data_IF_632542466324
#
_entry.id   IF_632542466324
#
_cell.length_a   1.000
_cell.length_b   1.000
_cell.length_c   1.000
_cell.angle_alpha   90.00
_cell.angle_beta   90.00
_cell.angle_gamma   90.00
#
_symmetry.space_group_name_H-M   'P 1'
#
loop_
_entity.id
_entity.type
_entity.pdbx_description
1 polymer ?
#
# COMPACT_ATOMS: atom_id res chain seq x y z
N UNK A 1 -9.96 -43.69 15.93
CA UNK A 1 -10.40 -42.66 15.79
C UNK A 1 -10.66 -41.52 16.16
N UNK A 2 -11.46 -41.75 16.81
CA UNK A 2 -12.19 -40.36 18.58
C UNK A 2 -10.86 -39.79 19.18
N UNK A 3 -10.01 -40.67 19.40
CA UNK A 3 -8.64 -39.48 20.00
C UNK A 3 -8.08 -39.07 19.15
N UNK A 4 -7.91 -39.01 17.57
CA UNK A 4 -7.16 -37.92 16.68
C UNK A 4 -8.30 -36.97 16.24
N UNK A 5 -8.91 -37.63 16.03
CA UNK A 5 -11.04 -36.37 15.68
C UNK A 5 -10.69 -35.39 16.70
N UNK A 6 -10.51 -36.02 18.36
CA UNK A 6 -10.57 -34.80 19.29
C UNK A 6 -9.17 -34.14 19.46
N UNK A 7 -8.66 -34.79 19.15
CA UNK A 7 -6.56 -33.91 19.36
C UNK A 7 -7.12 -32.72 18.05
N UNK A 8 -7.56 -33.28 16.74
CA UNK A 8 -7.78 -32.52 15.24
C UNK A 8 -8.45 -31.70 15.72
N UNK A 9 -10.23 -31.90 16.56
CA UNK A 9 -10.94 -30.37 17.25
C UNK A 9 -10.07 -29.72 18.18
N UNK A 10 -9.35 -30.14 18.87
CA UNK A 10 -8.76 -28.91 19.95
C UNK A 10 -7.78 -28.24 19.65
N UNK A 11 -6.97 -29.10 18.37
CA UNK A 11 -6.23 -28.18 17.55
C UNK A 11 -6.59 -26.76 16.85
N UNK A 12 -7.94 -27.48 15.98
CA UNK A 12 -8.96 -26.60 15.43
C UNK A 12 -9.22 -25.28 16.19
N UNK A 13 -9.61 -25.31 17.36
CA UNK A 13 -9.89 -24.95 18.36
C UNK A 13 -9.03 -23.62 18.50
N UNK A 14 -7.76 -24.41 19.13
CA UNK A 14 -6.24 -23.71 19.38
C UNK A 14 -6.10 -22.96 18.61
N UNK A 15 -5.91 -22.93 17.23
CA UNK A 15 -5.80 -22.19 16.30
C UNK A 15 -7.00 -21.26 16.03
N UNK A 16 -7.68 -21.63 16.06
CA UNK A 16 -9.31 -20.62 16.11
C UNK A 16 -9.09 -19.39 17.01
N UNK A 17 -8.73 -20.30 18.20
CA UNK A 17 -8.46 -19.00 19.48
C UNK A 17 -7.20 -17.90 19.54
N UNK A 18 -6.45 -18.39 18.38
CA UNK A 18 -4.94 -17.84 17.82
C UNK A 18 -5.27 -17.17 16.70
N UNK A 19 -6.65 -17.16 16.13
CA UNK A 19 -7.00 -16.52 14.60
C UNK A 19 -6.76 -14.75 14.77
N UNK A 20 -7.18 -14.49 16.06
CA UNK A 20 -6.50 -12.82 16.40
C UNK A 20 -5.17 -12.90 16.37
N UNK A 21 -4.03 -13.56 16.94
CA UNK A 21 -3.06 -13.58 16.34
C UNK A 21 -2.07 -13.66 15.49
N UNK A 22 -3.01 -14.21 14.37
CA UNK A 22 -2.86 -14.45 13.15
C UNK A 22 -3.03 -12.85 12.35
N UNK A 23 -4.37 -12.33 12.84
CA UNK A 23 -4.53 -11.17 12.35
C UNK A 23 -4.01 -9.93 12.82
N UNK A 24 -2.25 -10.10 13.43
CA UNK A 24 -1.87 -9.09 13.77
C UNK A 24 -1.19 -8.78 12.92
N UNK A 25 -0.72 -9.28 12.02
CA UNK A 25 0.13 -9.15 10.97
C UNK A 25 -0.57 -8.47 9.23
N UNK A 26 -1.90 -8.27 9.43
CA UNK A 26 -3.07 -7.49 8.21
C UNK A 26 -3.37 -6.61 9.15
N UNK A 27 -2.85 -5.33 7.70
CA UNK A 27 -2.97 -3.94 8.20
C UNK A 27 -4.27 -3.57 8.09
N UNK A 28 -5.11 -4.54 8.03
CA UNK A 28 -6.86 -3.79 7.86
C UNK A 28 -7.63 -4.76 9.80
N UNK A 29 -6.39 -4.80 10.33
CA UNK A 29 -6.94 -6.16 11.56
C UNK A 29 -6.69 -4.81 12.75
N UNK A 30 -7.98 -5.01 13.55
CA UNK A 30 -7.83 -3.74 14.61
C UNK A 30 -6.66 -4.47 15.81
N UNK A 31 -6.20 -5.80 15.72
CA UNK A 31 -5.26 -6.43 16.39
C UNK A 31 -3.48 -6.13 15.77
N UNK A 32 -3.43 -5.51 14.39
CA UNK A 32 -2.14 -4.84 14.02
C UNK A 32 -2.25 -3.37 14.39
N UNK A 33 -3.26 -3.00 14.71
CA UNK A 33 -3.28 -2.17 15.16
C UNK A 33 -2.66 -1.33 16.28
N UNK A 34 -3.44 -2.49 17.26
CA UNK A 34 -3.49 -2.72 18.89
C UNK A 34 -1.79 -3.17 18.80
N UNK A 35 -0.84 -3.98 17.77
CA UNK A 35 0.22 -4.48 17.79
C UNK A 35 1.26 -2.77 17.94
N UNK A 36 0.96 -2.11 16.68
CA UNK A 36 1.46 -0.70 16.49
C UNK A 36 1.33 -0.03 17.53
N UNK A 37 0.26 0.20 18.32
CA UNK A 37 0.04 1.28 19.77
C UNK A 37 1.37 0.43 20.37
N UNK A 38 1.42 -0.70 21.23
CA UNK A 38 2.46 -1.23 21.49
C UNK A 38 3.74 -1.05 21.16
N UNK A 39 3.83 -0.86 20.18
CA UNK A 39 5.28 -0.32 19.27
C UNK A 39 5.72 1.19 19.91
N UNK A 40 4.36 2.41 19.54
CA UNK A 40 4.71 3.76 20.39
C UNK A 40 4.90 3.62 21.62
N UNK A 41 4.48 2.61 22.47
CA UNK A 41 4.03 2.94 23.85
C UNK A 41 6.02 2.62 24.34
N UNK A 42 6.49 1.18 23.64
CA UNK A 42 7.44 0.91 23.82
C UNK A 42 8.86 1.71 23.44
N UNK A 43 8.73 2.37 21.96
CA UNK A 43 9.59 3.44 21.84
C UNK A 43 9.07 4.66 22.49
N UNK A 44 8.55 4.70 23.15
CA UNK A 44 8.15 6.01 23.95
C UNK A 44 8.65 5.53 25.01
N UNK A 45 8.70 4.44 25.81
CA UNK A 45 9.51 4.34 27.16
C UNK A 45 10.41 4.47 26.99
N UNK A 46 11.45 3.82 25.39
CA UNK A 46 13.04 3.86 25.97
C UNK A 46 13.33 5.14 25.33
N UNK A 47 12.22 5.77 24.45
CA UNK A 47 13.05 7.75 24.85
C UNK A 47 12.53 8.08 25.92
N UNK A 48 11.97 7.57 26.90
CA UNK A 48 11.83 8.67 28.26
C UNK A 48 13.15 7.44 28.94
N UNK A 49 13.42 6.73 29.02
CA UNK A 49 14.80 5.95 29.81
C UNK A 49 16.11 6.99 29.06
N UNK A 50 16.16 7.32 27.81
CA UNK A 50 17.45 7.52 27.41
C UNK A 50 17.52 9.24 27.48
N UNK A 51 16.13 10.05 27.94
CA UNK A 51 16.55 11.17 27.96
C UNK A 51 15.46 11.59 29.28
N UNK A 52 15.86 11.14 30.72
CA UNK A 52 15.50 11.21 31.79
C UNK A 52 15.13 12.79 32.14
N UNK A 53 15.77 14.02 31.67
CA UNK A 53 15.66 15.00 31.40
C UNK A 53 14.10 15.98 30.81
N UNK A 54 14.21 15.25 29.74
CA UNK A 54 12.58 15.74 29.10
C UNK A 54 11.45 15.34 29.47
N UNK A 55 11.07 15.69 30.24
CA UNK A 55 9.27 16.06 30.67
C UNK A 55 8.55 15.11 29.35
N UNK A 56 8.55 14.04 28.99
CA UNK A 56 7.60 13.76 27.98
C UNK A 56 5.96 13.45 28.87
N UNK A 57 5.88 14.30 29.73
CA UNK A 57 4.33 14.82 30.38
C UNK A 57 3.25 13.33 29.11
N UNK A 58 2.69 12.52 29.94
CA UNK A 58 1.69 12.08 29.43
C UNK A 58 0.96 12.50 28.76
N UNK A 59 0.15 14.12 29.83
CA UNK A 59 -0.41 15.13 28.82
C UNK A 59 0.07 15.75 27.74
N UNK A 60 1.56 15.88 27.25
CA UNK A 60 1.70 16.04 25.69
C UNK A 60 1.56 15.10 25.15
N UNK A 61 1.84 13.76 24.79
CA UNK A 61 1.39 12.60 24.17
C UNK A 61 -0.11 12.73 23.85
N UNK A 62 -0.79 12.80 25.10
CA UNK A 62 -2.36 12.88 24.92
C UNK A 62 -2.83 13.64 23.86
N UNK A 63 -2.23 14.82 24.38
CA UNK A 63 -2.30 16.40 23.63
C UNK A 63 -1.43 15.88 21.46
N UNK A 64 -0.86 15.41 21.72
CA UNK A 64 -0.54 14.54 19.99
C UNK A 64 -1.53 13.63 19.57
N UNK A 65 -2.23 13.02 20.29
CA UNK A 65 -2.71 11.91 19.98
C UNK A 65 -4.47 12.10 19.67
N UNK A 66 -4.89 12.45 20.70
CA UNK A 66 -6.71 12.85 20.48
C UNK A 66 -6.59 14.43 20.26
N UNK A 67 -5.88 14.96 19.44
CA UNK A 67 -6.49 16.27 18.95
C UNK A 67 -7.77 16.13 18.17
N UNK A 68 -8.38 16.74 18.34
CA UNK A 68 -9.76 16.79 18.19
C UNK A 68 -10.33 17.66 16.64
N UNK A 69 -9.32 18.51 16.31
CA UNK A 69 -8.97 19.22 15.19
C UNK A 69 -8.57 18.38 14.18
N UNK A 70 -8.21 16.91 14.28
CA UNK A 70 -7.95 16.34 13.31
C UNK A 70 -8.79 15.26 13.55
N UNK A 71 -9.38 14.69 14.26
CA UNK A 71 -10.47 13.33 14.63
C UNK A 71 -11.68 13.45 14.11
N UNK A 72 -12.24 14.47 14.54
CA UNK A 72 -13.20 15.31 14.41
C UNK A 72 -13.30 15.94 13.29
N UNK A 73 -12.75 16.23 12.11
CA UNK A 73 -12.83 16.82 11.02
C UNK A 73 -13.43 16.40 10.41
N UNK A 74 -13.79 17.03 9.22
CA UNK A 74 -15.09 16.90 7.96
C UNK A 74 -14.54 16.06 7.21
N UNK A 75 -13.32 16.18 6.81
CA UNK A 75 -12.09 15.11 6.26
C UNK A 75 -12.36 14.00 6.93
N UNK A 76 -12.13 13.95 7.97
CA UNK A 76 -12.17 12.65 8.84
C UNK A 76 -12.52 11.77 8.84
N UNK A 77 -14.36 12.11 9.02
CA UNK A 77 -15.39 11.87 8.83
C UNK A 77 -16.03 11.31 7.79
N UNK A 78 -15.31 11.65 6.57
CA UNK A 78 -15.88 11.01 5.40
C UNK A 78 -14.85 9.84 5.07
N UNK A 79 -13.53 9.50 5.77
CA UNK A 79 -13.03 8.63 5.71
C UNK A 79 -13.53 7.56 6.75
N UNK A 80 -13.94 7.60 7.74
CA UNK A 80 -14.61 6.40 8.69
C UNK A 80 -16.17 5.97 7.63
N UNK A 81 -16.67 7.13 7.13
CA UNK A 81 -17.92 6.60 5.61
C UNK A 81 -17.51 5.86 4.98
N UNK A 82 -16.52 6.52 4.10
CA UNK A 82 -15.93 5.14 3.08
C UNK A 82 -15.38 3.91 3.70
N UNK A 83 -14.45 3.84 4.90
CA UNK A 83 -14.32 2.77 5.31
C UNK A 83 -15.33 1.59 6.09
N UNK A 84 -16.70 2.21 6.39
CA UNK A 84 -18.00 1.57 6.58
C UNK A 84 -18.58 1.33 5.18
N UNK A 85 -18.44 2.26 4.00
CA UNK A 85 -18.84 2.04 2.92
C UNK A 85 -18.20 0.55 1.96
N UNK A 86 -17.08 0.64 2.08
CA UNK A 86 -15.77 -0.53 1.80
C UNK A 86 -15.79 -1.36 2.26
N UNK A 87 -16.38 -1.62 3.69
CA UNK A 87 -16.05 -2.91 3.87
C UNK A 87 -16.37 -4.34 3.49
N UNK A 88 -17.68 -4.28 2.56
CA UNK A 88 -17.78 -5.37 1.56
C UNK A 88 -16.54 -5.54 1.04
N UNK A 89 -16.11 -5.04 0.04
CA UNK A 89 -15.35 -4.78 -0.77
C UNK A 89 -13.98 -4.86 0.10
N UNK A 90 -13.42 -5.16 1.20
CA UNK A 90 -12.47 -5.35 1.65
C UNK A 90 -12.30 -6.86 2.14
N UNK A 91 -13.05 -7.41 2.17
CA UNK A 91 -13.07 -8.76 2.24
C UNK A 91 -13.01 -9.51 1.03
N UNK A 92 -13.18 -8.54 0.04
CA UNK A 92 -13.39 -9.39 -1.63
C UNK A 92 -11.57 -8.69 -1.76
N UNK A 93 -11.18 -7.69 -1.31
CA UNK A 93 -9.94 -7.39 -2.15
C UNK A 93 -8.75 -8.35 -1.91
N UNK A 94 -8.91 -8.77 -0.60
CA UNK A 94 -7.65 -10.72 -0.42
C UNK A 94 -7.89 -11.51 -0.91
N UNK A 95 -9.18 -12.09 -1.19
CA UNK A 95 -9.45 -12.84 -2.29
C UNK A 95 -9.17 -12.73 -3.50
N UNK A 96 -9.30 -11.49 -4.28
CA UNK A 96 -9.10 -10.92 -5.28
C UNK A 96 -7.67 -10.56 -5.12
N UNK A 97 -6.79 -10.69 -4.56
CA UNK A 97 -4.75 -10.49 -4.35
C UNK A 97 -4.38 -11.80 -4.81
N UNK A 98 -5.13 -12.81 -3.66
CA UNK A 98 -4.44 -13.97 -3.84
C UNK A 98 -5.15 -14.49 -5.49
N UNK A 99 -5.95 -14.69 -6.03
CA UNK A 99 -6.64 -15.04 -7.33
C UNK A 99 -5.68 -14.45 -8.65
N UNK A 100 -5.84 -12.93 -8.30
CA UNK A 100 -4.60 -12.56 -9.06
C UNK A 100 -3.33 -12.99 -8.89
N UNK A 101 -2.58 -12.81 -7.90
CA UNK A 101 -1.16 -13.25 -7.60
C UNK A 101 -0.86 -14.69 -8.20
N UNK A 102 -1.89 -15.62 -8.21
CA UNK A 102 -1.99 -17.57 -8.22
C UNK A 102 -2.19 -17.03 -10.04
N UNK A 103 -3.04 -16.35 -10.39
CA UNK A 103 -3.10 -16.11 -12.05
C UNK A 103 -1.55 -16.01 -12.74
N UNK A 104 -1.37 -14.71 -12.09
CA UNK A 104 0.45 -14.62 -12.53
C UNK A 104 1.36 -15.93 -12.71
N UNK A 105 1.40 -15.87 -11.08
CA UNK A 105 2.42 -17.07 -10.82
C UNK A 105 2.36 -18.18 -11.69
N UNK A 106 0.72 -18.51 -12.16
CA UNK A 106 0.62 -20.04 -13.40
C UNK A 106 1.39 -19.46 -14.67
N UNK A 107 0.96 -18.65 -14.91
CA UNK A 107 0.87 -17.98 -16.56
C UNK A 107 2.80 -17.40 -16.03
N UNK A 108 3.63 -16.59 -15.50
CA UNK A 108 5.00 -17.09 -15.58
C UNK A 108 5.89 -18.30 -15.17
N UNK A 109 5.44 -19.27 -14.26
CA UNK A 109 5.88 -20.75 -14.44
C UNK A 109 5.64 -21.35 -15.49
N UNK A 110 4.19 -21.42 -16.13
CA UNK A 110 4.08 -21.69 -17.33
C UNK A 110 5.40 -21.36 -18.69
N UNK A 111 5.19 -20.15 -18.30
CA UNK A 111 6.17 -19.45 -19.69
C UNK A 111 7.86 -19.59 -19.31
N UNK A 112 8.11 -19.96 -18.02
CA UNK A 112 9.58 -20.05 -17.53
C UNK A 112 9.91 -21.80 -18.10
N UNK A 113 8.84 -22.65 -17.50
CA UNK A 113 8.96 -24.11 -17.93
C UNK A 113 9.03 -24.45 -19.67
N UNK A 114 7.80 -23.33 -20.46
CA UNK A 114 8.26 -23.64 -21.26
C UNK A 114 9.92 -23.21 -22.68
N UNK A 115 10.20 -22.07 -21.68
CA UNK A 115 11.94 -21.43 -22.27
C UNK A 115 12.71 -22.21 -21.59
N UNK A 116 13.22 -22.65 -20.66
CA UNK A 116 13.95 -23.28 -19.49
C UNK A 116 13.64 -24.86 -19.43
N UNK A 117 12.51 -25.17 -19.54
CA UNK A 117 12.13 -26.36 -18.97
C UNK A 117 12.09 -26.62 -17.80
N UNK A 118 11.81 -27.91 -16.88
CA UNK A 118 11.31 -28.26 -16.01
C UNK A 118 12.03 -27.75 -14.48
N UNK A 119 11.10 -26.76 -13.51
CA UNK A 119 11.89 -26.80 -12.44
C UNK A 119 12.98 -27.31 -12.28
N UNK A 120 13.44 -26.95 -11.46
CA UNK A 120 14.96 -27.70 -10.76
C UNK A 120 15.04 -28.43 -10.12
N UNK A 121 15.11 -29.62 -9.36
CA UNK A 121 14.40 -30.46 -8.29
C UNK A 121 14.86 -29.56 -6.70
N UNK A 122 14.22 -29.83 -6.18
CA UNK A 122 13.78 -29.21 -4.98
C UNK A 122 15.48 -28.93 -4.31
N UNK A 123 15.91 -27.81 -3.95
CA UNK A 123 17.34 -27.48 -3.43
C UNK A 123 16.56 -26.76 -1.64
N UNK A 124 15.60 -26.29 -1.45
CA UNK A 124 14.94 -25.00 -0.63
C UNK A 124 15.00 -25.39 1.08
N UNK A 125 16.51 -26.11 1.53
CA UNK A 125 16.78 -26.21 2.76
C UNK A 125 17.76 -25.63 3.09
N UNK A 126 18.52 -24.92 2.49
CA UNK A 126 19.41 -23.71 2.79
C UNK A 126 19.01 -22.25 3.34
N UNK A 127 18.99 -22.32 4.64
CA UNK A 127 18.73 -20.83 5.28
C UNK A 127 18.82 -19.55 4.93
N UNK A 128 19.98 -19.69 4.06
CA UNK A 128 20.36 -18.15 3.26
C UNK A 128 19.48 -18.15 1.87
N UNK A 129 19.44 -18.99 1.29
CA UNK A 129 18.02 -19.45 0.07
C UNK A 129 16.51 -18.15 0.65
N UNK A 130 16.08 -18.92 2.18
CA UNK A 130 15.13 -19.01 2.17
C UNK A 130 14.74 -16.97 2.79
N UNK A 131 16.04 -16.64 3.45
CA UNK A 131 16.35 -15.34 3.51
C UNK A 131 16.21 -14.58 2.14
N UNK A 132 17.31 -15.04 1.36
CA UNK A 132 16.82 -14.51 0.24
C UNK A 132 15.62 -14.17 -0.68
N UNK A 133 14.83 -15.21 -0.69
CA UNK A 133 13.42 -15.94 -1.10
C UNK A 133 12.71 -14.10 0.22
N UNK A 134 12.86 -13.98 1.23
CA UNK A 134 12.20 -13.15 2.02
C UNK A 134 12.64 -11.83 1.11
N UNK A 135 13.62 -12.17 1.31
CA UNK A 135 13.81 -10.29 0.87
C UNK A 135 13.36 -10.11 -0.65
N UNK A 136 13.43 -11.17 -1.68
CA UNK A 136 13.00 -10.83 -2.79
C UNK A 136 11.28 -10.59 -3.00
N UNK A 137 10.59 -11.39 -2.38
CA UNK A 137 9.15 -11.31 -2.07
C UNK A 137 8.54 -10.22 -1.58
N UNK A 138 9.71 -9.46 -0.62
CA UNK A 138 9.32 -8.43 0.14
C UNK A 138 9.89 -7.13 -1.33
N UNK A 139 10.30 -7.22 -1.76
CA UNK A 139 11.25 -6.21 -2.81
C UNK A 139 10.24 -6.38 -3.91
N UNK A 140 9.44 -7.56 -4.55
CA UNK A 140 8.58 -7.76 -5.54
C UNK A 140 7.12 -6.62 -4.80
N UNK A 141 6.80 -7.32 -3.67
CA UNK A 141 5.21 -6.60 -2.99
C UNK A 141 5.60 -5.18 -2.99
N UNK A 142 6.89 -4.57 -2.87
CA UNK A 142 6.89 -3.19 -2.52
C UNK A 142 6.99 -2.39 -3.71
N UNK A 143 7.82 -3.07 -5.09
CA UNK A 143 7.73 -2.68 -6.09
C UNK A 143 6.41 -2.28 -6.77
N UNK A 144 5.43 -3.36 -6.67
CA UNK A 144 4.60 -3.99 -7.22
C UNK A 144 3.68 -2.53 -6.42
N UNK A 145 3.57 -1.84 -5.32
CA UNK A 145 2.70 -1.16 -4.94
C UNK A 145 3.69 -0.08 -5.70
N UNK A 146 4.67 0.51 -5.21
CA UNK A 146 5.00 1.52 -6.49
C UNK A 146 4.72 2.03 -7.27
N UNK A 147 5.29 1.06 -8.39
CA UNK A 147 4.58 0.30 -9.52
C UNK A 147 3.36 1.29 -9.92
N UNK A 148 2.62 0.51 -8.99
CA UNK A 148 0.63 1.10 -9.45
C UNK A 148 0.22 2.11 -8.88
N UNK A 149 0.99 2.58 -7.72
CA UNK A 149 1.04 4.08 -7.35
C UNK A 149 1.57 5.30 -8.23
N UNK A 150 2.66 5.41 -8.71
CA UNK A 150 3.40 6.26 -9.57
C UNK A 150 2.67 5.79 -10.89
N UNK A 151 2.06 4.83 -11.34
CA UNK A 151 0.77 4.75 -12.31
C UNK A 151 -0.09 5.92 -12.06
N UNK A 152 -0.74 5.34 -10.76
CA UNK A 152 -2.09 6.25 -10.62
C UNK A 152 -2.18 7.79 -10.85
N UNK A 153 -0.92 8.22 -10.20
CA UNK A 153 -0.03 9.62 -10.31
C UNK A 153 0.10 10.48 -11.69
N UNK A 154 0.85 9.45 -12.54
CA UNK A 154 1.34 9.64 -13.94
C UNK A 154 0.20 9.67 -14.61
N UNK A 155 -0.78 8.61 -14.81
CA UNK A 155 -2.14 8.89 -15.79
C UNK A 155 -3.03 9.61 -15.05
N UNK A 156 -3.81 10.59 -16.13
CA UNK A 156 -4.52 11.58 -16.15
C UNK A 156 -6.03 11.01 -15.36
N UNK A 157 -5.74 10.11 -16.23
CA UNK A 157 -7.52 9.25 -16.23
C UNK A 157 -7.19 8.68 -14.66
N UNK A 158 -6.38 7.57 -14.29
CA UNK A 158 -5.99 6.78 -12.74
C UNK A 158 -6.14 8.16 -11.98
N UNK A 159 -5.36 8.85 -12.36
CA UNK A 159 -5.46 10.07 -11.40
C UNK A 159 -6.55 10.74 -10.86
N UNK A 160 -8.20 10.66 -11.55
CA UNK A 160 -9.09 10.87 -11.31
C UNK A 160 -9.58 9.76 -9.87
N UNK A 161 -9.55 8.34 -10.03
CA UNK A 161 -9.51 7.86 -8.96
C UNK A 161 -8.96 8.08 -7.45
N UNK A 162 -7.74 8.19 -7.73
CA UNK A 162 -6.90 8.29 -6.64
C UNK A 162 -6.97 9.51 -5.92
N UNK A 163 -7.17 10.48 -6.94
CA UNK A 163 -7.12 11.98 -6.00
C UNK A 163 -7.83 12.00 -5.01
N UNK A 164 -9.47 10.65 -5.20
CA UNK A 164 -10.15 10.94 -3.66
C UNK A 164 -9.17 10.72 -2.64
N UNK A 165 -7.95 9.91 -2.75
CA UNK A 165 -7.42 9.40 -1.36
C UNK A 165 -6.83 10.62 -0.89
N UNK A 166 -6.06 11.61 -2.42
CA UNK A 166 -5.56 12.77 -1.80
C UNK A 166 -6.18 13.80 -1.36
N UNK A 167 -7.60 13.60 -1.74
CA UNK A 167 -8.58 14.90 -1.12
C UNK A 167 -9.01 14.99 0.28
N UNK A 168 -7.98 14.25 1.27
CA UNK A 168 -8.02 14.16 2.88
C UNK A 168 -7.31 15.72 3.03
N UNK A 169 -8.01 16.67 3.81
CA UNK A 169 -7.39 17.55 4.63
C UNK A 169 -6.66 17.81 5.57
N UNK A 170 -7.03 16.32 6.38
CA UNK A 170 -6.30 15.93 7.21
C UNK A 170 -5.95 14.55 7.37
N UNK A 171 -4.77 14.01 8.00
CA UNK A 171 -4.76 12.24 8.11
C UNK A 171 -4.93 11.59 9.33
N UNK A 172 -5.66 11.02 9.31
CA UNK A 172 -5.36 9.68 10.53
C UNK A 172 -5.93 8.36 10.33
N UNK A 173 -5.41 7.15 10.36
CA UNK A 173 -4.79 5.99 10.08
C UNK A 173 -5.85 5.50 9.43
N UNK A 174 -6.85 6.24 9.68
CA UNK A 174 -8.62 5.84 8.63
C UNK A 174 -8.21 6.28 7.06
N UNK A 175 -7.35 7.14 7.25
CA UNK A 175 -7.44 7.69 5.57
C UNK A 175 -6.54 6.85 4.78
N UNK A 176 -6.29 5.96 5.30
CA UNK A 176 -5.57 4.73 4.41
C UNK A 176 -6.55 3.89 3.43
N UNK A 177 -8.04 3.75 4.18
CA UNK A 177 -9.17 3.30 3.75
C UNK A 177 -9.83 4.39 2.58
N UNK A 178 -9.60 5.76 2.74
CA UNK A 178 -10.30 6.62 1.88
C UNK A 178 -9.65 6.07 0.03
N UNK A 179 -10.33 5.11 -0.49
CA UNK A 179 -9.79 4.61 -1.67
C UNK A 179 -10.91 4.21 -2.26
N UNK A 180 -10.61 4.49 -3.65
CA UNK A 180 -12.09 4.45 -4.60
C UNK A 180 -11.58 2.84 -4.85
N UNK A 181 -13.09 1.97 -5.30
CA UNK A 181 -12.83 0.74 -5.88
C UNK A 181 -12.12 0.24 -7.10
N UNK A 182 -11.73 0.99 -7.76
CA UNK A 182 -11.30 0.96 -8.98
C UNK A 182 -9.73 0.97 -8.22
N UNK A 183 -8.80 1.54 -7.59
CA UNK A 183 -7.83 1.47 -6.54
C UNK A 183 -7.50 0.21 -6.12
N UNK A 184 -8.81 -0.12 -5.82
CA UNK A 184 -8.74 -1.51 -4.66
C UNK A 184 -8.96 -2.93 -5.96
N UNK A 185 -8.76 -2.31 -6.79
CA UNK A 185 -9.01 -3.52 -8.13
C UNK A 185 -7.25 -3.20 -8.52
N UNK A 186 -7.33 -2.15 -9.00
CA UNK A 186 -5.99 -1.82 -9.64
C UNK A 186 -4.43 -2.26 -9.02
N UNK A 187 -4.47 -1.83 -7.67
CA UNK A 187 -3.42 -2.07 -6.82
C UNK A 187 -2.90 -3.91 -6.56
N UNK A 188 -3.81 -4.38 -6.25
CA UNK A 188 -3.74 -5.83 -5.44
C UNK A 188 -3.06 -6.52 -7.26
N UNK A 189 -3.97 -6.00 -8.36
CA UNK A 189 -2.98 -6.77 -9.79
C UNK A 189 -2.11 -6.29 -10.26
N UNK A 190 -1.53 -5.12 -9.77
CA UNK A 190 -0.07 -4.86 -10.66
C UNK A 190 0.75 -5.68 -9.07
N UNK A 191 0.48 -5.76 -8.05
CA UNK A 191 1.17 -6.38 -6.60
C UNK A 191 1.50 -7.97 -6.99
N UNK A 192 0.16 -8.27 -7.40
CA UNK A 192 -0.11 -9.86 -7.88
C UNK A 192 0.49 -10.25 -9.67
N UNK A 193 1.38 -9.13 -9.88
CA UNK A 193 1.44 -9.41 -10.99
C UNK A 193 3.20 -9.55 -10.96
N UNK A 194 4.11 -8.44 -9.65
CA UNK A 194 5.18 -8.69 -9.47
C UNK A 194 5.60 -9.88 -8.75
N UNK A 195 4.29 -10.02 -7.37
CA UNK A 195 4.70 -10.92 -6.79
C UNK A 195 4.34 -12.31 -6.98
N UNK A 196 3.90 -12.48 -8.15
CA UNK A 196 3.53 -13.53 -9.15
C UNK A 196 4.92 -14.40 -9.86
N UNK A 197 5.07 -13.15 -10.53
CA UNK A 197 6.95 -12.95 -11.30
C UNK A 197 7.86 -13.84 -10.53
N UNK A 198 8.08 -13.13 -8.99
CA UNK A 198 9.26 -13.53 -8.16
C UNK A 198 8.72 -14.56 -7.48
N UNK A 199 7.27 -15.00 -7.59
CA UNK A 199 7.21 -16.85 -6.97
C UNK A 199 7.82 -17.61 -8.10
N UNK A 200 7.15 -17.24 -8.89
CA UNK A 200 7.54 -18.26 -10.38
C UNK A 200 9.24 -18.50 -10.47
N UNK A 201 9.65 -17.64 -10.65
CA UNK A 201 11.38 -17.37 -10.66
C UNK A 201 12.08 -18.24 -9.13
N UNK A 202 11.00 -17.91 -8.15
CA UNK A 202 11.89 -18.69 -6.97
C UNK A 202 11.33 -20.41 -6.90
N UNK A 203 10.23 -20.57 -7.74
CA UNK A 203 9.47 -22.22 -7.68
C UNK A 203 10.68 -23.03 -8.94
N UNK A 204 10.52 -21.99 -9.90
CA UNK A 204 11.19 -22.50 -10.70
C UNK A 204 13.08 -22.88 -10.90
N UNK A 205 13.37 -22.05 -10.53
CA UNK A 205 15.45 -22.13 -9.69
C UNK A 205 15.67 -22.71 -8.67
N UNK A 206 14.52 -23.10 -7.64
CA UNK A 206 14.90 -23.21 -6.10
C UNK A 206 13.98 -24.61 -6.13
N UNK A 207 13.24 -24.43 -6.55
CA UNK A 207 12.51 -26.03 -6.49
C UNK A 207 10.75 -25.75 -6.07
N UNK A 208 10.27 -26.51 -6.19
CA UNK A 208 8.56 -26.42 -6.05
C UNK A 208 8.06 -25.98 -4.46
N UNK A 209 9.07 -26.87 -3.70
CA UNK A 209 9.02 -26.36 -2.17
C UNK A 209 10.16 -24.73 -1.67
N UNK A 210 10.46 -24.34 -2.83
CA UNK A 210 10.75 -23.31 -2.30
C UNK A 210 9.83 -21.99 -1.31
N UNK A 211 10.48 -21.87 -0.22
CA UNK A 211 9.48 -20.97 0.67
C UNK A 211 10.63 -19.65 1.01
N UNK A 212 9.83 -18.55 1.42
CA UNK A 212 10.45 -17.58 2.36
C UNK A 212 10.08 -17.66 3.73
N UNK A 213 10.75 -17.03 4.66
CA UNK A 213 10.73 -16.70 6.01
C UNK A 213 9.31 -16.26 5.85
N UNK A 214 8.67 -17.03 6.90
CA UNK A 214 7.00 -16.38 6.77
C UNK A 214 6.76 -16.59 8.42
N UNK A 215 5.82 -16.17 8.69
CA UNK A 215 5.25 -16.43 10.05
C UNK A 215 3.67 -16.28 9.52
N UNK A 216 2.75 -17.34 10.20
CA UNK A 216 1.64 -17.36 9.65
C UNK A 216 1.11 -16.97 8.17
N UNK A 217 2.13 -17.92 7.43
CA UNK A 217 2.01 -17.90 6.09
C UNK A 217 2.18 -16.29 5.27
N UNK A 218 2.52 -15.38 6.20
CA UNK A 218 2.88 -13.95 5.89
C UNK A 218 4.66 -13.58 5.85
N UNK A 219 4.94 -13.00 5.10
CA UNK A 219 6.79 -12.40 4.76
C UNK A 219 7.20 -12.35 6.50
N UNK A 220 8.06 -12.53 6.81
CA UNK A 220 8.43 -12.17 8.37
C UNK A 220 9.33 -10.69 8.29
N UNK A 221 9.20 -9.94 7.28
CA UNK A 221 9.83 -8.64 7.06
C UNK A 221 8.26 -7.85 6.92
N UNK A 222 7.75 -7.96 6.18
CA UNK A 222 6.10 -7.63 5.96
C UNK A 222 5.74 -7.38 7.75
N UNK A 223 5.65 -8.36 8.45
CA UNK A 223 4.99 -9.18 9.40
C UNK A 223 5.68 -7.77 10.22
N UNK A 224 7.13 -7.83 10.78
CA UNK A 224 7.92 -6.86 11.52
C UNK A 224 7.52 -5.31 11.02
N UNK A 225 7.43 -4.67 9.68
CA UNK A 225 7.09 -3.68 9.12
C UNK A 225 5.98 -3.13 9.43
N UNK A 226 5.06 -4.27 9.74
CA UNK A 226 3.59 -3.79 9.81
C UNK A 226 3.32 -3.23 11.73
N UNK A 227 4.34 -4.42 12.38
CA UNK A 227 4.13 -4.07 13.73
C UNK A 227 4.89 -2.67 14.45
N UNK A 228 4.82 -2.27 13.44
CA UNK A 228 6.23 -0.56 14.13
C UNK A 228 5.21 0.71 13.54
N UNK A 229 6.17 1.48 12.67
CA UNK A 229 5.30 2.96 12.47
C UNK A 229 4.41 2.66 11.41
N UNK A 230 3.99 1.30 10.41
CA UNK A 230 3.52 1.34 9.28
C UNK A 230 2.13 1.47 9.22
N UNK A 231 1.45 1.75 10.57
CA UNK A 231 -0.18 2.86 10.87
C UNK A 231 0.07 3.73 10.90
N UNK A 232 1.21 4.55 11.41
CA UNK A 232 1.18 5.46 11.42
C UNK A 232 1.27 6.57 9.90
N UNK A 233 1.66 5.83 9.11
CA UNK A 233 2.13 6.75 7.27
C UNK A 233 0.91 7.50 7.36
N UNK A 234 -0.32 7.08 7.30
CA UNK A 234 -1.25 8.32 7.50
C UNK A 234 -1.98 8.66 8.26
N UNK A 235 -1.22 9.04 9.40
CA UNK A 235 -1.18 9.93 10.52
C UNK A 235 -0.94 11.49 10.64
N UNK A 236 -1.22 12.31 11.42
CA UNK A 236 -0.91 13.67 11.47
C UNK A 236 0.60 13.20 12.16
N UNK A 237 1.03 12.64 12.28
CA UNK A 237 2.09 11.99 13.61
C UNK A 237 3.64 12.31 12.46
N UNK A 238 4.41 13.37 12.48
CA UNK A 238 5.46 13.44 11.81
C UNK A 238 6.57 12.54 12.24
N UNK A 239 6.91 11.57 11.83
CA UNK A 239 7.78 10.59 12.09
C UNK A 239 8.85 10.68 10.51
N UNK A 240 9.69 11.45 10.84
CA UNK A 240 11.14 11.74 9.90
C UNK A 240 12.52 10.71 10.24
N UNK A 241 12.52 10.09 8.78
CA UNK A 241 13.55 9.50 8.41
C UNK A 241 14.54 10.64 7.41
N UNK A 242 15.81 10.29 7.43
CA UNK A 242 16.74 11.51 7.13
C UNK A 242 18.07 11.05 6.38
N UNK A 243 18.55 11.22 5.73
CA UNK A 243 20.53 10.37 4.99
C UNK A 243 19.78 8.93 4.76
N UNK A 244 20.83 8.21 5.00
CA UNK A 244 20.59 6.55 4.72
C UNK A 244 18.97 5.87 4.76
N UNK A 245 18.70 5.90 6.01
CA UNK A 245 17.62 5.68 6.60
C UNK A 245 16.46 6.22 5.68
N UNK A 246 16.29 7.33 5.05
CA UNK A 246 15.41 8.08 4.16
C UNK A 246 15.26 7.65 2.90
N UNK A 247 16.46 7.30 2.50
CA UNK A 247 16.87 7.08 1.17
C UNK A 247 16.18 5.40 1.46
N UNK A 248 16.32 4.31 2.19
CA UNK A 248 15.96 3.17 2.33
C UNK A 248 14.71 2.75 2.62
N UNK A 249 14.15 3.68 3.81
CA UNK A 249 12.73 3.25 4.51
C UNK A 249 11.96 5.02 4.09
N UNK A 250 10.86 4.20 3.73
CA UNK A 250 9.43 4.91 3.95
C UNK A 250 8.97 5.52 5.30
N UNK A 251 8.83 6.88 5.18
CA UNK A 251 8.66 7.05 6.98
C UNK A 251 7.36 8.01 6.67
N UNK A 252 6.51 8.45 7.74
CA UNK A 252 5.22 9.07 7.90
C UNK A 252 5.21 10.36 7.53
N UNK A 253 6.30 10.84 7.19
CA UNK A 253 6.62 12.07 7.11
C UNK A 253 6.87 12.32 5.48
N UNK A 254 7.54 11.09 4.82
CA UNK A 254 7.28 11.17 3.25
C UNK A 254 6.29 11.01 3.01
N UNK A 255 5.58 10.35 3.51
CA UNK A 255 3.94 10.17 3.08
C UNK A 255 3.13 11.38 3.33
N UNK A 256 3.40 12.22 4.28
CA UNK A 256 2.30 13.32 4.18
C UNK A 256 3.35 14.37 3.56
N UNK A 257 4.20 14.61 3.16
CA UNK A 257 4.95 15.37 1.88
C UNK A 257 4.14 15.10 0.85
N UNK A 258 4.21 13.68 0.49
CA UNK A 258 3.30 12.90 -1.25
C UNK A 258 1.94 13.76 -1.16
N UNK A 259 1.34 13.84 -0.08
CA UNK A 259 -0.42 14.20 0.00
C UNK A 259 -0.24 15.92 0.33
N UNK A 260 0.53 16.31 0.30
CA UNK A 260 0.77 17.83 0.08
C UNK A 260 0.18 18.06 -1.14
N UNK A 261 -1.04 19.58 -0.77
CA UNK A 261 -1.07 20.48 -1.51
C UNK A 261 -0.17 21.49 -2.43
N UNK A 262 1.26 21.21 -2.08
CA UNK A 262 2.11 22.51 -2.64
C UNK A 262 2.79 21.75 -3.52
N UNK A 263 2.77 21.95 -5.09
CA UNK A 263 3.53 21.87 -6.09
C UNK A 263 4.52 21.27 -6.03
N UNK A 264 5.87 21.36 -5.15
CA UNK A 264 7.02 20.94 -4.48
C UNK A 264 6.73 19.76 -4.46
N UNK A 265 5.96 19.28 -3.97
CA UNK A 265 5.56 17.46 -3.39
C UNK A 265 4.97 17.10 -4.01
N UNK A 266 4.21 17.14 -5.80
CA UNK A 266 3.57 16.63 -6.68
C UNK A 266 4.66 15.63 -7.12
N UNK A 267 4.10 14.53 -7.39
CA UNK A 267 4.65 13.22 -7.76
C UNK A 267 5.94 12.80 -7.16
N UNK A 268 5.94 12.99 -6.02
CA UNK A 268 6.96 12.89 -5.08
C UNK A 268 6.86 11.63 -3.92
N UNK A 269 7.62 10.83 -3.25
CA UNK A 269 7.49 10.03 -2.74
C UNK A 269 6.53 9.13 -2.51
N UNK A 270 6.50 7.80 -3.57
CA UNK A 270 5.05 7.31 -3.96
C UNK A 270 5.83 5.64 -3.85
N UNK A 271 6.31 5.89 -2.40
CA UNK A 271 6.64 4.52 -1.93
C UNK A 271 5.97 3.79 -0.77
N UNK A 272 6.46 2.58 -0.79
CA UNK A 272 4.96 2.11 0.65
C UNK A 272 5.87 1.95 1.70
N UNK A 273 6.69 0.60 1.59
CA UNK A 273 7.83 0.42 3.09
C UNK A 273 8.96 1.18 2.52
N UNK A 274 9.51 0.96 1.14
CA UNK A 274 11.16 1.46 1.16
C UNK A 274 10.81 2.56 0.00
N UNK A 275 11.93 3.51 0.62
CA UNK A 275 11.83 4.97 -0.29
C UNK A 275 12.89 4.93 -1.48
N UNK A 276 13.52 3.24 -1.72
CA UNK A 276 14.20 3.56 -2.52
C UNK A 276 14.23 3.23 -3.85
N UNK A 277 12.86 2.89 -4.21
CA UNK A 277 12.17 3.33 -5.71
C UNK A 277 11.83 4.37 -6.12
N UNK A 278 11.65 5.69 -5.07
CA UNK A 278 11.70 6.60 -5.49
C UNK A 278 12.48 7.64 -5.62
N UNK A 279 13.85 6.73 -4.82
CA UNK A 279 15.45 7.21 -5.03
C UNK A 279 15.72 6.78 -6.17
N UNK A 280 15.85 5.31 -7.12
CA UNK A 280 16.02 5.43 -8.31
C UNK A 280 15.34 5.71 -9.34
N UNK A 281 14.30 6.20 -8.92
CA UNK A 281 13.30 7.06 -10.37
C UNK A 281 13.38 8.83 -10.53
N UNK A 282 14.08 9.19 -8.86
CA UNK A 282 14.51 10.28 -9.02
C UNK A 282 13.21 11.07 -8.49
N UNK A 283 12.55 10.67 -7.79
CA UNK A 283 10.79 11.08 -7.03
C UNK A 283 11.40 11.22 -5.51
N UNK A 284 12.02 11.02 -5.08
CA UNK A 284 12.10 10.93 -3.77
C UNK A 284 12.40 12.68 -3.49
N UNK A 285 11.89 12.69 -2.04
CA UNK A 285 11.69 14.67 -1.36
C UNK A 285 12.04 14.26 -0.16
N UNK A 286 13.69 14.37 0.55
CA UNK A 286 13.63 13.97 1.57
C UNK A 286 12.82 14.71 2.77
N UNK A 287 12.38 14.68 4.07
CA UNK A 287 11.99 15.97 4.83
C UNK A 287 12.85 16.85 5.69
N UNK A 288 12.23 17.53 5.43
CA UNK A 288 12.98 18.31 6.60
C UNK A 288 12.28 18.98 7.57
N UNK A 289 13.46 19.56 8.57
CA UNK A 289 13.21 20.01 10.07
C UNK A 289 12.04 21.46 9.73
N UNK A 290 10.85 21.53 10.37
CA UNK A 290 9.81 22.90 9.74
C UNK A 290 9.33 22.75 8.49
N UNK A 291 9.23 22.22 7.80
CA UNK A 291 8.96 21.99 6.70
C UNK A 291 7.55 21.67 6.59
N UNK A 292 6.67 23.05 6.62
CA UNK A 292 4.92 23.01 6.52
C UNK A 292 4.57 22.25 5.30
N UNK A 293 3.41 21.15 5.62
CA UNK A 293 3.00 20.26 4.86
C UNK A 293 1.91 20.76 5.13
N UNK A 294 0.69 21.39 4.03
CA UNK A 294 -0.67 21.41 4.20
C UNK A 294 -1.21 20.57 2.79
N UNK A 295 -2.04 19.58 3.86
CA UNK A 295 -2.59 18.60 3.13
C UNK A 295 -4.28 18.68 2.18
N UNK A 296 -4.25 17.61 0.92
CA UNK A 296 -5.48 18.14 -0.02
C UNK A 296 -5.10 18.37 -1.35
N UNK A 297 -6.22 18.20 -2.21
CA UNK A 297 -5.89 18.99 -3.70
C UNK A 297 -6.77 20.25 -4.28
N UNK A 298 -6.60 20.79 -3.03
CA UNK A 298 -7.00 22.18 -3.35
C UNK A 298 -8.33 22.29 -3.71
N UNK A 299 -8.81 23.00 -4.90
CA UNK A 299 -10.60 23.44 -5.00
C UNK A 299 -11.10 21.93 -5.70
N UNK A 300 -10.03 20.91 -6.60
CA UNK A 300 -9.84 19.58 -7.04
C UNK A 300 -10.75 18.27 -5.93
N UNK A 301 -10.86 19.19 -4.92
CA UNK A 301 -10.68 18.23 -3.63
C UNK A 301 -12.58 18.70 -3.34
N UNK A 302 -12.53 19.74 -3.66
CA UNK A 302 -14.39 20.36 -2.85
C UNK A 302 -15.38 19.06 -3.14
N UNK A 303 -15.33 18.78 -4.32
CA UNK A 303 -16.79 17.52 -5.02
C UNK A 303 -16.26 16.87 -4.29
N UNK A 304 -15.43 16.30 -3.24
CA UNK A 304 -15.21 15.36 -2.58
C UNK A 304 -15.38 14.90 -1.29
N UNK A 305 -16.86 15.40 -0.74
CA UNK A 305 -17.30 15.83 0.27
C UNK A 305 -18.31 15.12 0.95
N UNK A 306 -19.16 13.57 0.33
CA UNK A 306 -19.79 13.27 0.75
C UNK A 306 -19.43 11.56 -0.20
N UNK A 307 -19.98 10.14 0.55
CA UNK A 307 -19.47 8.94 -0.40
C UNK A 307 -19.93 8.94 -1.62
N UNK A 308 -21.09 9.12 -2.04
CA UNK A 308 -21.42 9.52 -3.32
C UNK A 308 -20.74 10.11 -4.00
N UNK A 309 -20.49 11.36 -4.28
CA UNK A 309 -19.52 11.86 -4.67
C UNK A 309 -17.75 11.50 -4.82
N UNK A 310 -17.75 10.80 -3.89
CA UNK A 310 -16.60 10.35 -3.71
C UNK A 310 -16.08 8.99 -4.72
N UNK A 311 -17.64 8.48 -5.23
CA UNK A 311 -17.45 7.24 -6.19
C UNK A 311 -17.80 7.98 -7.62
N UNK A 312 -18.62 8.76 -7.71
CA UNK A 312 -19.56 8.90 -9.06
C UNK A 312 -18.46 10.29 -9.49
N UNK A 313 -18.70 11.08 -8.72
CA UNK A 313 -17.29 11.99 -9.60
C UNK A 313 -16.17 11.84 -9.97
N UNK A 314 -14.78 10.47 -9.93
CA UNK A 314 -14.11 10.24 -10.48
C UNK A 314 -14.09 9.36 -11.89
N UNK A 315 -15.42 8.59 -11.75
CA UNK A 315 -16.17 7.96 -13.10
C UNK A 315 -16.32 9.46 -14.16
N UNK A 316 -17.28 10.49 -14.35
CA UNK A 316 -17.44 11.33 -14.72
C UNK A 316 -16.34 12.20 -15.34
N UNK A 317 -15.72 12.47 -14.10
CA UNK A 317 -14.06 13.04 -14.83
C UNK A 317 -13.19 12.37 -15.56
N UNK A 318 -12.86 11.39 -15.47
CA UNK A 318 -12.38 10.26 -15.99
C UNK A 318 -13.04 10.04 -17.55
N UNK A 319 -14.35 10.07 -17.63
CA UNK A 319 -15.04 9.58 -18.68
C UNK A 319 -14.64 11.08 -19.52
N UNK A 320 -14.57 12.57 -19.33
CA UNK A 320 -13.96 13.73 -20.07
C UNK A 320 -12.76 13.43 -20.45
N UNK A 321 -11.94 13.39 -19.97
CA UNK A 321 -10.44 12.93 -20.20
C UNK A 321 -10.59 11.78 -21.20
N UNK A 322 -11.22 10.86 -21.24
CA UNK A 322 -11.24 9.66 -22.48
C UNK A 322 -12.23 10.12 -23.54
N UNK A 323 -13.35 11.03 -23.42
CA UNK A 323 -13.84 11.36 -24.28
C UNK A 323 -13.03 12.84 -25.11
N UNK A 324 -12.62 13.24 -24.64
CA UNK A 324 -11.46 14.44 -25.18
C UNK A 324 -10.21 13.88 -25.39
N UNK A 325 -9.25 12.57 -25.35
CA UNK A 325 -8.76 12.18 -25.87
C UNK A 325 -9.43 11.46 -27.09
N UNK A 326 -10.48 10.22 -27.08
CA UNK A 326 -10.86 10.33 -28.31
C UNK A 326 -11.25 11.17 -29.65
N UNK A 327 -11.67 11.97 -29.52
CA UNK A 327 -12.32 13.31 -30.31
C UNK A 327 -11.04 13.64 -30.81
N UNK A 328 -9.59 13.54 -30.28
CA UNK A 328 -8.59 14.13 -30.41
C UNK A 328 -7.43 13.35 -31.58
N UNK A 329 -7.81 11.95 -31.58
CA UNK A 329 -7.49 10.82 -32.23
C UNK A 329 -8.49 10.88 -33.32
N UNK A 330 -9.77 11.13 -33.35
CA UNK A 330 -10.89 10.97 -34.36
C UNK A 330 -10.72 12.09 -35.35
N UNK A 331 -10.51 13.19 -35.13
CA UNK A 331 -10.39 14.38 -35.77
C UNK A 331 -8.59 14.06 -36.19
N UNK A 332 -7.71 13.49 -35.56
CA UNK A 332 -6.42 13.28 -36.36
C UNK A 332 -6.56 12.37 -37.68
N UNK A 333 -7.36 11.06 -37.05
CA UNK A 333 -7.72 10.27 -38.40
C UNK A 333 -8.33 10.81 -39.57
N UNK A 334 -9.52 11.80 -39.33
CA UNK A 334 -10.12 12.33 -40.61
C UNK A 334 -9.10 13.10 -41.20
N UNK A 335 -8.28 13.79 -40.54
CA UNK A 335 -6.95 15.09 -41.51
C UNK A 335 -6.58 14.24 -42.31
N UNK A 336 -5.95 13.01 -41.96
CA UNK A 336 -4.87 12.14 -42.15
C UNK A 336 -5.55 11.19 -43.68
N UNK A 337 -7.10 10.73 -43.53
CA UNK A 337 -7.73 10.65 -44.74
C UNK A 337 -8.21 11.05 -45.40
N UNK A 338 -8.26 12.70 -45.31
CA UNK A 338 -8.29 13.71 -45.97
C UNK A 338 -7.52 13.93 -46.96
N UNK A 339 -6.41 13.97 -46.06
CA UNK A 339 -4.99 14.22 -46.93
C UNK A 339 -4.74 13.32 -48.17
N UNK A 340 -4.91 11.66 -47.60
CA UNK A 340 -4.56 10.75 -48.66
C UNK A 340 -5.36 10.26 -49.62
N UNK A 341 -6.80 11.77 -49.70
CA UNK A 341 -7.52 11.25 -51.12
C UNK A 341 -7.62 12.62 -51.67
N UNK A 342 -6.95 13.69 -51.51
CA UNK A 342 -6.55 14.78 -52.27
C UNK A 342 -5.77 14.65 -52.77
N UNK A 343 -4.16 13.72 -52.23
CA UNK A 343 -3.02 13.71 -53.48
C UNK A 343 -2.68 12.03 -53.68
N UNK A 344 -4.15 11.59 -54.54
CA UNK A 344 -3.68 10.60 -55.24
C UNK A 344 -5.01 10.80 -56.04
#
# INVERSE_FOLDING_TARGET
>A
MALVDFLHFLWTEFVYLLSPLTDIFDQRSIYSYLGAVCFVLVFAAIVRLRRPKKDLRSRALWRLLAKRTVWLHRSALLDYKLYLFNLPLMAFILGFFIVTSSFWAGLFSSGLTSIFGPPAATTSTHWGIIVMLAVLQLLALDFGYWLGHAAMHKSPILWQFHKLHHSAEVMTPATEFRQHPVELILMPTVIGFTTGLSYAMATHWFGTDATNMSVMGYNLVVCLHMLTFHHLRHSHINIRFTGVMGILLHSPAHHQIHHSDNPKHFDRNMGYMLSIWDWMAGTLHMPRVGERVTLGVGREGEEHDTVTNAIWVPFRDAGILIHKKWLRLWRGYRLNTAADKEGG
#
